data_IF_579464553809
#
_entry.id   IF_579464553809
#
_cell.length_a   1.000
_cell.length_b   1.000
_cell.length_c   1.000
_cell.angle_alpha   90.00
_cell.angle_beta   90.00
_cell.angle_gamma   90.00
#
_symmetry.space_group_name_H-M   'P 1'
#
loop_
_entity.id
_entity.type
_entity.pdbx_description
1 polymer ?
#
# COMPACT_ATOMS: atom_id res chain seq x y z
N UNK A 1 10.64 19.22 13.62
CA UNK A 1 10.17 18.32 14.91
C UNK A 1 11.75 17.45 14.86
N UNK A 2 12.46 17.93 16.38
CA UNK A 2 13.15 17.07 17.09
C UNK A 2 12.65 15.75 17.21
N UNK A 3 12.63 14.64 16.22
CA UNK A 3 12.42 13.30 17.04
C UNK A 3 13.92 12.92 18.44
N UNK A 4 13.52 12.37 19.08
CA UNK A 4 14.64 11.50 20.52
C UNK A 4 14.73 10.05 19.66
N UNK A 5 15.48 9.98 18.68
CA UNK A 5 15.80 8.28 18.56
C UNK A 5 16.06 7.58 19.02
N UNK A 6 16.73 8.01 20.68
CA UNK A 6 17.10 7.22 22.00
C UNK A 6 15.61 6.48 22.49
N UNK A 7 14.89 7.54 22.46
CA UNK A 7 13.74 6.78 23.29
C UNK A 7 12.50 5.77 22.16
N UNK A 8 12.95 5.55 20.74
CA UNK A 8 12.10 4.74 20.10
C UNK A 8 12.71 3.19 20.33
N UNK A 9 11.82 2.51 20.44
CA UNK A 9 12.04 1.06 20.43
C UNK A 9 11.50 0.09 19.45
N UNK A 10 11.83 -0.72 19.48
CA UNK A 10 11.48 -1.90 18.71
C UNK A 10 10.73 -3.14 19.64
N UNK A 11 9.99 -3.67 19.29
CA UNK A 11 8.48 -3.69 18.28
C UNK A 11 7.62 -1.94 18.36
N UNK A 12 8.02 -1.29 17.35
CA UNK A 12 7.54 -0.18 17.58
C UNK A 12 5.58 0.33 17.78
N UNK A 13 5.03 -0.70 16.97
CA UNK A 13 3.71 -1.34 17.28
C UNK A 13 3.28 -2.44 17.67
N UNK A 14 3.24 -3.72 18.91
CA UNK A 14 2.98 -4.44 19.33
C UNK A 14 1.35 -4.96 19.40
N UNK A 15 0.96 -5.66 18.92
CA UNK A 15 -0.03 -6.64 19.30
C UNK A 15 -0.56 -7.60 18.83
N UNK A 16 0.65 -7.98 19.55
CA UNK A 16 0.55 -9.92 19.26
C UNK A 16 -0.18 -10.06 20.94
N UNK A 17 -0.69 -11.50 20.92
CA UNK A 17 -0.65 -12.71 19.86
C UNK A 17 -2.41 -12.28 19.19
N UNK A 18 -2.80 -10.95 19.42
CA UNK A 18 -4.12 -11.47 18.93
C UNK A 18 -4.13 -10.83 17.14
N UNK A 19 -3.29 -9.82 17.34
CA UNK A 19 -2.89 -9.28 15.94
C UNK A 19 -1.68 -9.25 15.31
N UNK A 20 -1.39 -9.54 14.13
CA UNK A 20 0.32 -9.13 13.75
C UNK A 20 0.46 -8.27 12.57
N UNK A 21 0.67 -6.94 12.87
CA UNK A 21 1.10 -5.77 12.42
C UNK A 21 2.04 -5.93 11.05
N UNK A 22 1.48 -5.66 9.91
CA UNK A 22 2.50 -5.60 9.01
C UNK A 22 2.47 -4.44 7.91
N UNK A 23 2.86 -4.26 6.90
CA UNK A 23 3.36 -3.73 5.87
C UNK A 23 2.81 -2.09 6.16
N UNK A 24 3.29 -1.54 6.86
CA UNK A 24 3.17 -0.32 7.28
C UNK A 24 3.21 1.00 6.32
N UNK A 25 2.34 1.60 5.92
CA UNK A 25 2.68 3.36 5.22
C UNK A 25 2.21 4.61 6.15
N UNK A 26 3.27 5.12 6.02
CA UNK A 26 3.33 6.21 7.64
C UNK A 26 3.04 7.73 6.43
N UNK A 27 2.82 8.91 6.91
CA UNK A 27 2.52 10.08 6.36
C UNK A 27 2.98 10.80 7.43
N UNK A 28 3.59 12.04 7.83
CA UNK A 28 3.79 13.00 8.04
C UNK A 28 2.76 14.55 7.75
N UNK A 29 2.19 14.81 9.29
CA UNK A 29 1.06 16.10 8.75
C UNK A 29 0.63 16.67 10.16
N UNK A 30 0.66 18.04 10.20
CA UNK A 30 0.38 18.42 11.50
C UNK A 30 0.74 18.08 12.51
N UNK A 31 1.75 17.64 12.65
CA UNK A 31 2.95 17.54 13.76
C UNK A 31 2.35 15.94 14.50
N UNK A 32 1.59 15.24 13.70
CA UNK A 32 1.58 14.04 13.59
C UNK A 32 1.88 12.96 12.62
N UNK A 33 2.50 11.88 12.75
CA UNK A 33 2.75 10.54 12.20
C UNK A 33 1.20 9.99 12.38
N UNK A 34 0.71 9.51 10.90
CA UNK A 34 -0.29 8.74 10.57
C UNK A 34 0.41 7.30 10.44
N UNK A 35 0.43 6.43 10.58
CA UNK A 35 0.67 4.94 10.68
C UNK A 35 -0.23 4.34 10.42
N UNK A 36 -0.62 4.01 8.88
CA UNK A 36 -1.74 2.57 8.02
C UNK A 36 -0.89 1.78 8.45
N UNK A 37 -1.56 0.78 8.45
CA UNK A 37 -0.74 -1.11 9.12
C UNK A 37 -2.16 -2.14 8.51
N UNK A 38 -1.53 -3.16 7.85
CA UNK A 38 -2.26 -4.21 7.65
C UNK A 38 -2.30 -5.15 9.06
N UNK A 39 -3.62 -4.87 9.85
CA UNK A 39 -3.89 -5.63 10.85
C UNK A 39 -4.35 -7.41 10.26
N UNK A 40 -3.75 -8.27 10.40
CA UNK A 40 -3.85 -9.63 10.45
C UNK A 40 -4.43 -10.39 11.43
N UNK A 41 -5.56 -10.73 11.69
CA UNK A 41 -6.31 -11.61 12.31
C UNK A 41 -6.68 -12.59 12.27
N UNK A 42 -5.42 -14.22 13.18
CA UNK A 42 -6.32 -15.42 12.91
C UNK A 42 -7.65 -15.81 12.68
N UNK A 43 -7.88 -16.59 12.28
CA UNK A 43 -9.57 -17.22 12.05
C UNK A 43 -9.12 -18.54 11.79
N UNK A 44 -10.35 -20.00 12.01
CA UNK A 44 -9.90 -20.89 12.28
C UNK A 44 -9.58 -21.35 11.15
N UNK A 45 -10.07 -20.87 9.86
CA UNK A 45 -9.64 -21.32 8.47
C UNK A 45 -8.53 -20.63 7.86
N UNK A 46 -8.40 -19.69 8.25
CA UNK A 46 -7.07 -18.96 7.46
C UNK A 46 -6.47 -17.36 8.32
N UNK A 47 -6.88 -16.14 7.42
CA UNK A 47 -6.69 -14.99 7.84
C UNK A 47 -7.83 -14.41 8.02
N UNK A 48 -8.00 -12.95 8.48
CA UNK A 48 -8.77 -11.56 7.91
C UNK A 48 -7.65 -11.10 8.22
N UNK A 49 -7.25 -9.85 6.93
CA UNK A 49 -6.74 -8.69 7.01
C UNK A 49 -7.75 -7.27 7.06
N UNK A 50 -7.24 -6.45 7.21
CA UNK A 50 -7.83 -5.06 7.56
C UNK A 50 -6.92 -3.96 7.47
N UNK A 51 -7.41 -3.13 6.81
CA UNK A 51 -6.34 -1.77 7.23
C UNK A 51 -6.79 -0.83 8.65
N UNK A 52 -5.92 -0.63 9.32
CA UNK A 52 -5.93 -0.47 10.86
C UNK A 52 -4.95 1.32 10.70
N UNK A 53 -5.13 2.15 11.68
CA UNK A 53 -4.15 3.33 11.66
C UNK A 53 -4.05 3.51 13.18
N UNK A 54 -2.51 3.73 12.94
CA UNK A 54 -2.03 4.46 14.48
C UNK A 54 -1.30 5.73 14.57
N UNK A 55 -1.46 6.43 15.16
CA UNK A 55 -0.92 8.13 15.37
C UNK A 55 0.30 7.95 16.25
N UNK A 56 1.32 8.88 16.29
CA UNK A 56 2.33 9.13 17.08
C UNK A 56 2.65 10.81 16.76
N UNK A 57 2.92 11.13 17.94
CA UNK A 57 3.47 12.38 17.53
C UNK A 57 5.28 12.49 17.94
N UNK A 58 6.06 11.07 17.69
CA UNK A 58 6.91 11.25 18.49
C UNK A 58 7.95 9.84 17.75
N UNK A 59 7.35 8.88 17.21
CA UNK A 59 7.57 7.72 16.84
C UNK A 59 8.03 6.99 18.11
N UNK A 60 7.57 7.31 19.02
CA UNK A 60 7.96 6.42 20.77
C UNK A 60 6.72 6.07 20.69
N UNK A 61 5.69 6.82 21.01
CA UNK A 61 4.59 6.70 21.86
C UNK A 61 3.18 6.46 20.75
N UNK A 62 2.67 5.69 20.90
CA UNK A 62 1.53 5.24 19.87
C UNK A 62 0.26 5.50 20.16
N UNK A 63 -0.68 5.83 19.88
CA UNK A 63 -2.21 5.78 20.24
C UNK A 63 -2.72 4.45 19.65
N UNK A 64 -4.11 3.70 20.51
CA UNK A 64 -4.53 2.67 20.07
C UNK A 64 -4.67 3.06 18.36
N UNK A 65 -4.55 1.45 17.80
CA UNK A 65 -4.98 1.47 16.37
C UNK A 65 -6.59 1.51 16.00
N UNK A 66 -6.66 2.28 15.67
CA UNK A 66 -8.15 2.50 15.09
C UNK A 66 -8.21 1.55 13.66
N UNK A 67 -9.73 0.66 14.00
CA UNK A 67 -10.03 -0.07 12.23
C UNK A 67 -10.79 1.20 11.40
N UNK A 68 -9.85 1.17 10.07
CA UNK A 68 -10.92 1.77 8.98
C UNK A 68 -11.08 0.56 7.55
N UNK A 69 -11.11 -0.43 7.75
CA UNK A 69 -12.21 -1.51 6.67
C UNK A 69 -12.50 -2.77 7.98
N UNK A 70 -13.62 -2.44 7.52
CA UNK A 70 -14.22 -4.56 8.02
C UNK A 70 -14.81 -5.60 6.70
N UNK A 71 -14.50 -5.00 5.23
CA UNK A 71 -14.66 -5.79 4.31
C UNK A 71 -14.06 -7.43 4.23
N UNK A 72 -14.92 -7.99 3.39
CA UNK A 72 -14.53 -9.15 3.48
C UNK A 72 -13.45 -9.57 2.42
N UNK A 73 -13.59 -7.93 1.52
CA UNK A 73 -12.46 -8.15 0.54
C UNK A 73 -10.59 -8.52 0.82
N UNK A 74 -10.45 -8.29 2.33
CA UNK A 74 -9.72 -7.96 3.26
C UNK A 74 -8.64 -7.04 2.88
N UNK A 75 -9.07 -5.87 2.91
CA UNK A 75 -8.34 -4.50 2.25
C UNK A 75 -6.88 -4.68 3.42
N UNK A 76 -6.08 -4.23 2.54
CA UNK A 76 -4.13 -4.61 3.00
C UNK A 76 -3.28 -3.33 2.47
N UNK A 77 -2.26 -3.97 3.31
CA UNK A 77 -0.66 -3.26 2.65
C UNK A 77 -1.11 -1.83 1.85
N UNK A 78 -1.25 -1.26 2.93
CA UNK A 78 -1.39 0.44 2.20
C UNK A 78 0.22 0.95 1.98
N UNK A 79 -0.31 1.15 0.48
CA UNK A 79 1.34 2.13 -0.42
C UNK A 79 1.73 2.83 0.52
N UNK A 80 1.20 4.59 0.43
CA UNK A 80 0.82 5.26 0.41
C UNK A 80 -0.05 6.41 0.69
N UNK A 81 -0.12 7.29 1.34
CA UNK A 81 -1.18 8.75 1.52
C UNK A 81 -0.48 9.69 0.36
N UNK A 82 -0.52 10.42 -0.34
CA UNK A 82 -0.62 11.42 -1.37
C UNK A 82 -1.47 12.57 -1.13
N UNK A 83 -1.28 13.94 -0.84
CA UNK A 83 -2.25 14.93 -0.83
C UNK A 83 -1.99 15.92 -2.30
N UNK A 84 -2.86 15.48 -2.89
CA UNK A 84 -3.52 16.28 -4.43
C UNK A 84 -4.64 17.02 -4.23
N UNK A 85 -5.19 17.64 -4.96
CA UNK A 85 -6.41 18.82 -5.09
C UNK A 85 -7.07 19.10 -3.86
N UNK A 86 -6.04 19.52 -2.94
CA UNK A 86 -6.77 19.58 -1.00
C UNK A 86 -6.68 18.41 -0.45
N UNK A 87 -7.10 17.42 -1.32
CA UNK A 87 -7.45 15.84 -0.15
C UNK A 87 -6.38 15.21 0.03
N UNK A 88 -6.33 14.20 0.92
CA UNK A 88 -5.53 12.79 0.85
C UNK A 88 -6.03 11.47 -0.02
N UNK A 89 -5.30 11.17 -0.63
CA UNK A 89 -5.27 10.07 -1.46
C UNK A 89 -4.90 9.08 -1.01
N UNK A 90 -4.71 7.62 -0.07
CA UNK A 90 -4.44 6.70 0.53
C UNK A 90 -4.46 5.41 -0.81
N UNK A 91 -3.91 4.50 -1.19
CA UNK A 91 -3.35 3.24 -1.74
C UNK A 91 -3.57 2.14 -0.97
N UNK A 92 -4.35 0.99 -1.51
CA UNK A 92 -4.26 -0.24 -0.93
C UNK A 92 -4.75 -1.04 -1.26
N UNK A 93 -4.86 -2.60 -0.97
CA UNK A 93 -5.36 -3.70 -2.36
C UNK A 93 -6.24 -4.17 -1.39
N UNK A 94 -7.16 -4.96 -1.85
CA UNK A 94 -8.10 -6.24 -1.53
C UNK A 94 -6.87 -7.04 -2.07
N UNK A 95 -7.13 -8.37 -0.75
CA UNK A 95 -6.53 -9.39 -0.85
C UNK A 95 -7.46 -10.19 -0.73
N UNK A 96 -8.38 -10.82 -1.23
CA UNK A 96 -9.22 -12.09 -0.77
C UNK A 96 -8.74 -13.58 -0.78
N UNK A 97 -8.94 -13.88 0.32
CA UNK A 97 -7.68 -15.34 0.29
C UNK A 97 -9.26 -16.51 0.28
N UNK A 98 -9.05 -17.65 -0.59
CA UNK A 98 -9.85 -18.37 -0.83
C UNK A 98 -9.94 -18.89 0.39
N UNK A 99 -10.68 -19.77 0.81
CA UNK A 99 -11.09 -21.25 2.20
C UNK A 99 -9.49 -22.41 1.53
N UNK A 100 -8.93 -22.76 2.67
CA UNK A 100 -7.78 -23.09 2.43
C UNK A 100 -6.88 -22.63 2.16
N UNK A 101 -6.96 -21.55 1.26
CA UNK A 101 -5.57 -20.97 1.07
C UNK A 101 -4.68 -20.18 1.94
N UNK A 102 -3.28 -19.70 1.52
CA UNK A 102 -2.35 -19.30 2.28
C UNK A 102 -2.33 -17.81 1.88
N UNK A 103 -2.93 -17.54 0.78
CA UNK A 103 -2.46 -16.23 -0.44
C UNK A 103 -3.48 -16.32 -0.87
N UNK A 104 -3.57 -14.38 -1.14
CA UNK A 104 -4.43 -14.06 -1.83
C UNK A 104 -4.75 -14.30 -3.50
N UNK A 105 -6.29 -14.15 -3.81
CA UNK A 105 -6.26 -15.12 -5.14
C UNK A 105 -6.03 -14.38 -6.42
N UNK A 106 -5.95 -14.65 -7.32
CA UNK A 106 -6.30 -13.43 -8.93
C UNK A 106 -6.86 -12.20 -8.76
N UNK A 107 -7.86 -12.81 -7.66
CA UNK A 107 -8.81 -10.84 -7.63
C UNK A 107 -8.55 -10.13 -6.60
N UNK A 108 -6.93 -10.33 -6.45
CA UNK A 108 -6.87 -9.16 -5.59
C UNK A 108 -6.60 -8.13 -6.39
N UNK A 109 -6.71 -6.87 -5.87
CA UNK A 109 -7.11 -5.13 -6.79
C UNK A 109 -6.83 -4.12 -5.99
N UNK A 110 -6.20 -3.47 -6.57
CA UNK A 110 -5.34 -1.87 -5.96
C UNK A 110 -6.56 -1.21 -6.17
N UNK A 111 -6.70 0.00 -4.94
CA UNK A 111 -7.91 0.33 -4.08
C UNK A 111 -7.50 1.74 -3.66
N UNK A 112 -7.95 3.34 -3.91
CA UNK A 112 -7.94 4.68 -3.85
C UNK A 112 -9.13 4.53 -2.47
N UNK A 113 -8.47 5.68 -1.12
CA UNK A 113 -9.87 6.10 -0.49
C UNK A 113 -9.22 7.63 -0.45
N UNK A 114 -10.46 8.47 -0.50
CA UNK A 114 -9.90 9.89 -0.14
C UNK A 114 -10.11 10.55 1.31
N UNK A 115 -9.69 11.64 1.54
CA UNK A 115 -10.21 11.87 3.17
C UNK A 115 -9.47 13.06 3.11
N UNK A 116 -9.88 14.13 3.78
CA UNK A 116 -9.91 15.62 3.87
C UNK A 116 -8.58 16.10 4.99
N UNK A 117 -8.90 14.81 5.90
CA UNK A 117 -8.02 14.88 7.50
C UNK A 117 -7.34 13.74 7.99
N UNK A 118 -7.31 12.94 7.17
CA UNK A 118 -6.20 11.95 8.01
C UNK A 118 -7.03 10.33 8.53
N UNK A 119 -8.76 10.85 8.83
CA UNK A 119 -8.95 10.45 10.18
C UNK A 119 -10.20 9.80 9.24
N UNK A 120 -11.00 10.54 8.60
CA UNK A 120 -12.40 10.07 8.15
C UNK A 120 -11.98 10.08 6.45
N UNK A 121 -12.23 8.82 5.99
CA UNK A 121 -12.35 8.15 4.16
C UNK A 121 -13.65 8.06 3.87
N UNK A 122 -13.18 8.34 2.77
CA UNK A 122 -14.38 7.56 1.92
C UNK A 122 -14.43 5.93 1.31
N UNK A 123 -15.83 5.25 0.97
CA UNK A 123 -15.70 4.38 0.57
C UNK A 123 -14.39 3.93 -0.43
N UNK A 124 -13.70 3.36 -0.62
CA UNK A 124 -12.91 2.37 -0.82
C UNK A 124 -13.46 2.38 -2.98
N UNK A 125 -12.17 2.79 -3.84
CA UNK A 125 -12.45 2.59 -5.14
C UNK A 125 -11.65 1.55 -5.50
N UNK A 126 -11.98 1.09 -6.72
CA UNK A 126 -10.85 0.21 -7.15
C UNK A 126 -10.56 1.10 -8.60
N UNK A 127 -9.14 0.81 -8.77
CA UNK A 127 -8.27 1.44 -9.35
C UNK A 127 -8.53 0.90 -11.10
N UNK A 128 -8.56 -0.51 -11.32
CA UNK A 128 -9.06 -1.14 -12.48
C UNK A 128 -9.34 -2.35 -12.16
N UNK A 129 -10.93 -2.41 -12.40
CA UNK A 129 -11.72 -3.61 -11.69
C UNK A 129 -11.21 -5.32 -12.40
N UNK A 130 -10.71 -5.05 -13.80
CA UNK A 130 -10.49 -6.16 -14.15
C UNK A 130 -9.04 -6.74 -13.95
N UNK A 131 -7.97 -5.95 -12.87
CA UNK A 131 -6.79 -6.43 -13.20
C UNK A 131 -5.72 -5.67 -13.81
N UNK A 132 -4.36 -6.16 -13.93
CA UNK A 132 -3.28 -6.19 -14.57
C UNK A 132 -3.76 -6.30 -16.10
N UNK A 133 -3.75 -5.72 -16.85
CA UNK A 133 -3.52 -5.99 -18.40
C UNK A 133 -2.55 -6.31 -19.32
N UNK A 134 -1.34 -5.80 -18.35
CA UNK A 134 0.34 -5.87 -19.33
C UNK A 134 0.55 -7.26 -20.01
N UNK A 135 1.25 -7.28 -21.19
CA UNK A 135 1.43 -8.48 -21.93
C UNK A 135 2.09 -9.35 -21.29
N UNK A 136 3.04 -9.19 -20.38
CA UNK A 136 4.11 -9.87 -19.40
C UNK A 136 3.88 -10.40 -18.42
N UNK A 137 2.40 -10.00 -17.65
CA UNK A 137 2.40 -10.12 -16.56
C UNK A 137 1.59 -11.59 -16.43
N UNK A 138 1.59 -12.34 -17.31
CA UNK A 138 0.54 -13.40 -17.17
C UNK A 138 -0.42 -13.72 -15.84
N UNK A 139 -0.93 -12.85 -15.51
CA UNK A 139 -1.66 -12.58 -14.38
C UNK A 139 -2.67 -11.25 -14.08
N UNK A 140 -3.98 -11.40 -13.45
CA UNK A 140 -5.01 -9.97 -13.43
C UNK A 140 -4.60 -9.40 -12.10
N UNK A 141 -4.15 -10.72 -11.23
CA UNK A 141 -3.61 -9.48 -9.96
C UNK A 141 -2.63 -8.59 -9.51
N UNK A 142 -3.23 -7.63 -8.66
CA UNK A 142 -2.21 -6.43 -8.68
C UNK A 142 -2.20 -6.63 -7.06
N UNK A 143 -1.28 -6.08 -6.30
CA UNK A 143 -0.82 -6.09 -5.19
C UNK A 143 0.42 -4.61 -4.88
N UNK A 144 0.75 -4.72 -3.39
CA UNK A 144 1.65 -3.49 -2.98
C UNK A 144 1.75 -2.61 -3.83
N UNK A 145 0.53 -1.89 -3.83
CA UNK A 145 0.37 -0.30 -4.85
C UNK A 145 1.39 0.71 -4.23
N UNK A 146 1.62 1.78 -4.89
CA UNK A 146 2.54 2.69 -4.33
C UNK A 146 2.17 4.25 -5.24
N UNK A 147 1.80 5.30 -5.16
CA UNK A 147 1.19 6.28 -5.82
C UNK A 147 2.35 7.62 -5.73
N UNK A 148 2.38 7.83 -7.12
CA UNK A 148 3.43 9.23 -7.21
C UNK A 148 2.48 10.55 -8.34
N UNK A 149 2.91 11.10 -7.34
CA UNK A 149 2.55 12.68 -8.40
C UNK A 149 3.40 12.80 -8.65
N UNK A 150 3.31 13.04 -10.06
CA UNK A 150 4.44 13.90 -11.00
C UNK A 150 4.62 14.17 -12.60
N UNK A 151 4.55 15.30 -13.02
CA UNK A 151 4.89 16.40 -13.81
C UNK A 151 3.26 16.21 -14.44
N UNK A 152 2.04 16.30 -13.49
CA UNK A 152 0.69 16.82 -13.71
C UNK A 152 0.16 15.75 -13.91
N UNK A 153 0.84 14.55 -13.54
CA UNK A 153 0.09 12.84 -13.79
C UNK A 153 -0.08 11.97 -12.54
N UNK A 154 -0.44 11.34 -12.54
CA UNK A 154 -0.39 10.06 -11.01
C UNK A 154 0.45 8.84 -11.66
N UNK A 155 0.93 8.22 -11.16
CA UNK A 155 1.65 6.76 -11.55
C UNK A 155 1.51 6.00 -10.48
N UNK A 156 0.88 4.45 -10.51
CA UNK A 156 0.65 3.89 -9.57
C UNK A 156 1.48 2.60 -9.59
N UNK A 157 2.18 2.52 -8.80
CA UNK A 157 3.18 1.02 -9.53
C UNK A 157 2.52 -0.05 -8.36
N UNK A 158 3.07 -1.20 -8.79
CA UNK A 158 2.00 -2.29 -7.93
C UNK A 158 2.98 -3.63 -8.59
N UNK A 159 3.15 -4.72 -7.89
CA UNK A 159 3.55 -5.99 -7.80
C UNK A 159 2.75 -6.56 -8.43
N UNK A 160 2.89 -8.03 -9.82
CA UNK A 160 1.92 -8.94 -9.91
C UNK A 160 3.76 -9.89 -10.88
N UNK A 161 3.52 -11.04 -9.68
CA UNK A 161 4.02 -11.95 -10.41
C UNK A 161 5.64 -11.81 -10.29
N UNK A 162 5.79 -10.73 -9.26
CA UNK A 162 7.22 -11.00 -8.69
C UNK A 162 8.32 -9.90 -9.08
N UNK A 163 7.15 -9.15 -10.19
CA UNK A 163 7.41 -8.12 -10.96
C UNK A 163 7.19 -6.55 -10.66
N UNK A 164 7.29 -5.64 -10.85
CA UNK A 164 7.05 -4.51 -10.61
C UNK A 164 6.31 -3.77 -12.45
N UNK A 165 4.72 -3.39 -11.98
CA UNK A 165 3.80 -2.55 -13.18
C UNK A 165 4.18 -1.09 -12.66
N UNK A 166 3.17 -0.21 -13.73
CA UNK A 166 2.93 1.07 -13.25
C UNK A 166 1.60 1.36 -14.68
N UNK A 167 0.79 1.42 -13.61
CA UNK A 167 -0.58 2.41 -14.17
C UNK A 167 -0.01 4.17 -13.89
N UNK A 168 -0.79 4.68 -15.45
CA UNK A 168 -0.49 6.04 -15.45
C UNK A 168 -2.38 6.49 -15.48
N UNK A 169 -2.37 7.47 -14.61
CA UNK A 169 -4.07 8.88 -14.77
C UNK A 169 -3.65 9.61 -14.93
N UNK A 170 -4.53 10.76 -15.34
CA UNK A 170 -4.18 12.05 -15.42
C UNK A 170 -5.46 12.85 -14.41
N UNK A 171 -5.91 11.68 -13.64
CA UNK A 171 -7.61 12.25 -12.71
C UNK A 171 -7.37 11.91 -11.60
N UNK A 172 -6.48 10.53 -11.54
CA UNK A 172 -7.02 9.26 -10.15
C UNK A 172 -8.14 8.21 -10.69
N UNK A 173 -9.07 8.62 -11.81
CA UNK A 173 -10.25 7.85 -11.96
C UNK A 173 -9.86 7.01 -13.07
N UNK A 174 -9.20 7.44 -14.20
CA UNK A 174 -8.85 6.65 -15.29
C UNK A 174 -7.45 5.88 -15.76
N UNK A 175 -7.34 5.21 -15.48
CA UNK A 175 -6.29 4.43 -15.19
C UNK A 175 -5.52 3.39 -16.72
N UNK A 176 -4.85 3.37 -16.79
CA UNK A 176 -3.98 2.92 -17.95
C UNK A 176 -2.57 2.43 -18.08
N UNK A 177 -1.97 1.17 -18.70
CA UNK A 177 -0.58 0.50 -17.80
C UNK A 177 0.20 1.29 -19.21
N UNK A 178 1.37 1.96 -18.39
CA UNK A 178 2.18 2.78 -18.66
C UNK A 178 3.01 1.75 -18.91
N UNK A 179 3.24 1.01 -18.76
CA UNK A 179 4.71 -0.38 -19.44
C UNK A 179 4.19 -1.31 -19.69
N UNK A 180 3.33 -1.58 -20.67
CA UNK A 180 2.30 -2.88 -21.01
C UNK A 180 2.31 -4.14 -21.54
N UNK A 181 4.66 -3.97 -22.19
CA UNK A 181 5.00 -4.77 -22.90
C UNK A 181 6.11 -5.46 -22.63
N UNK A 182 6.76 -4.86 -20.43
CA UNK A 182 7.64 -5.22 -19.88
C UNK A 182 7.39 -4.44 -18.64
N UNK A 183 7.80 -5.53 -17.60
CA UNK A 183 8.10 -4.69 -16.24
C UNK A 183 8.66 -3.41 -15.85
N UNK A 184 8.46 -3.04 -15.56
CA UNK A 184 9.14 -1.67 -14.70
C UNK A 184 10.76 -2.33 -14.10
N UNK A 185 10.20 -3.31 -13.38
CA UNK A 185 11.31 -4.00 -12.66
C UNK A 185 10.90 -5.28 -12.11
N UNK A 186 12.09 -6.59 -12.56
CA UNK A 186 11.74 -7.93 -12.72
C UNK A 186 12.81 -8.74 -11.57
N UNK A 187 12.38 -9.49 -11.36
CA UNK A 187 13.69 -10.70 -10.45
C UNK A 187 14.92 -10.85 -11.40
N UNK A 188 15.30 -10.53 -12.85
CA UNK A 188 16.33 -10.53 -13.43
C UNK A 188 16.87 -9.51 -13.55
N UNK A 189 16.47 -8.32 -12.80
CA UNK A 189 17.28 -6.97 -12.48
C UNK A 189 17.37 -6.47 -11.21
N UNK A 190 17.49 -8.13 -10.21
CA UNK A 190 18.08 -7.78 -8.98
C UNK A 190 18.89 -8.63 -8.55
N UNK A 191 19.66 -8.36 -7.85
CA UNK A 191 21.28 -8.81 -7.56
C UNK A 191 21.31 -10.37 -7.27
N UNK A 192 20.07 -10.98 -6.67
CA UNK A 192 20.01 -12.40 -6.11
C UNK A 192 18.99 -13.04 -7.11
N UNK A 193 18.04 -12.16 -7.96
CA UNK A 193 17.38 -12.60 -8.70
C UNK A 193 15.91 -13.11 -7.82
N UNK A 194 15.71 -12.07 -6.69
CA UNK A 194 14.26 -12.17 -5.93
C UNK A 194 13.37 -11.03 -6.11
N UNK A 195 12.05 -12.02 -5.86
CA UNK A 195 10.92 -11.20 -6.02
C UNK A 195 10.58 -9.44 -5.43
N UNK A 196 10.50 -8.94 -6.83
CA UNK A 196 10.04 -7.52 -6.30
C UNK A 196 8.61 -7.11 -5.63
N UNK A 197 8.64 -6.47 -4.47
CA UNK A 197 7.32 -6.40 -3.10
C UNK A 197 7.25 -5.15 -2.73
N UNK A 198 6.39 -4.37 -2.39
CA UNK A 198 5.72 -3.31 -1.10
C UNK A 198 6.90 -2.17 -2.15
N UNK A 199 6.94 -1.45 -2.85
CA UNK A 199 7.63 -0.79 -3.50
C UNK A 199 7.04 1.16 -2.86
N UNK A 200 8.77 1.56 -2.52
CA UNK A 200 8.89 2.86 -2.09
C UNK A 200 9.60 3.58 -2.73
N UNK A 201 8.56 4.44 -3.29
CA UNK A 201 9.34 5.70 -4.45
C UNK A 201 9.45 6.80 -3.47
N UNK A 202 11.02 7.74 -3.46
CA UNK A 202 11.10 9.00 -2.82
C UNK A 202 11.72 9.97 -4.01
N UNK A 203 11.60 10.75 -3.99
CA UNK A 203 12.01 11.65 -4.98
C UNK A 203 13.18 12.39 -4.55
N UNK A 204 14.54 12.00 -4.97
CA UNK A 204 15.70 12.55 -4.68
C UNK A 204 16.94 13.82 -5.98
N UNK A 205 16.32 14.80 -5.86
CA UNK A 205 16.50 16.03 -7.19
C UNK A 205 15.85 16.10 -8.40
N UNK A 206 16.14 15.37 -8.96
CA UNK A 206 15.78 15.26 -10.18
C UNK A 206 15.14 13.84 -11.04
N UNK A 207 15.87 12.68 -9.72
CA UNK A 207 15.55 11.44 -9.93
C UNK A 207 14.55 11.12 -8.77
N UNK A 208 14.44 9.60 -8.84
CA UNK A 208 13.59 9.11 -7.89
C UNK A 208 14.12 7.96 -7.51
N UNK A 209 14.61 7.54 -6.33
CA UNK A 209 14.89 6.21 -5.69
C UNK A 209 14.18 5.27 -5.32
N UNK A 210 13.99 4.07 -5.79
CA UNK A 210 12.85 3.18 -5.24
C UNK A 210 13.78 2.23 -4.45
N UNK A 211 13.08 1.55 -2.90
CA UNK A 211 13.25 0.86 -2.21
C UNK A 211 11.37 -0.36 -2.41
N UNK A 212 12.24 -1.48 -2.40
CA UNK A 212 11.73 -2.69 -2.52
C UNK A 212 12.16 -3.86 -1.74
#
# INVERSE_FOLDING_TARGET
MDIDWSAVRNPVLDRQPAVSVRDPAMVFHDGLFHCFHTAAERREHGYALFLDVATSADLAHWSPSRRLTTSPLSFSSPGNAIRTGGRWVLCFQSYPIPPGELYGSEESRLWLAESDDLVTWTDPRCIVEQGCRADWAGSVRQIDPYLVAHDGRFWCFYKTRGCLGVLASDDLRHWVEASPSRPVLGPDQTPDGATVENPCIVPDGDEFVMLF
#
